data_IF_660980174347
#
_entry.id   IF_660980174347
#
_cell.length_a   1.000
_cell.length_b   1.000
_cell.length_c   1.000
_cell.angle_alpha   90.00
_cell.angle_beta   90.00
_cell.angle_gamma   90.00
#
_symmetry.space_group_name_H-M   'P 1'
#
loop_
_entity.id
_entity.type
_entity.pdbx_description
1 polymer ?
#
# COMPACT_ATOMS: atom_id res chain seq x y z
N UNK A 1 7.89 -4.38 29.76
CA UNK A 1 7.10 -2.97 30.30
C UNK A 1 6.74 -2.40 28.66
N UNK A 2 5.18 -2.42 28.45
CA UNK A 2 4.93 -1.95 27.01
C UNK A 2 5.14 -0.13 27.03
N UNK A 3 5.65 -0.10 26.01
CA UNK A 3 6.71 0.99 25.60
C UNK A 3 5.62 2.08 25.44
N UNK A 4 5.41 3.73 25.71
CA UNK A 4 4.38 4.64 25.29
C UNK A 4 4.73 4.55 23.95
N UNK A 5 3.34 5.44 24.05
CA UNK A 5 3.66 5.81 22.33
C UNK A 5 4.05 6.98 21.58
N UNK A 6 4.58 7.55 20.37
CA UNK A 6 5.60 8.57 20.20
C UNK A 6 6.94 7.85 19.31
N UNK A 7 7.86 8.68 19.44
CA UNK A 7 8.68 8.72 18.29
C UNK A 7 9.56 7.70 18.18
N UNK A 8 9.63 6.87 18.91
CA UNK A 8 10.16 5.48 19.49
C UNK A 8 9.62 4.60 18.52
N UNK A 9 8.23 4.35 18.05
CA UNK A 9 7.37 3.65 17.67
C UNK A 9 7.46 3.79 15.99
N UNK A 10 8.18 4.92 15.27
CA UNK A 10 8.66 5.34 13.92
C UNK A 10 9.42 4.33 13.74
N UNK A 11 10.61 4.40 14.41
CA UNK A 11 12.03 4.04 14.19
C UNK A 11 11.31 2.32 14.32
N UNK A 12 11.18 2.06 15.80
CA UNK A 12 10.90 0.46 15.67
C UNK A 12 9.70 0.09 14.23
N UNK A 13 9.16 0.43 13.95
CA UNK A 13 8.30 0.26 12.97
C UNK A 13 9.45 0.22 11.47
N UNK A 14 10.54 0.94 11.43
CA UNK A 14 10.99 0.95 10.08
C UNK A 14 11.80 0.12 10.40
N UNK A 15 11.94 -0.57 11.35
CA UNK A 15 12.81 -1.97 11.49
C UNK A 15 12.27 -3.26 11.17
N UNK A 16 10.59 -3.51 12.56
CA UNK A 16 10.14 -4.42 12.72
C UNK A 16 9.09 -4.58 11.59
N UNK A 17 8.75 -3.35 11.23
CA UNK A 17 7.47 -3.24 10.32
C UNK A 17 7.25 -3.18 9.55
N UNK A 18 8.59 -3.14 8.07
CA UNK A 18 8.60 -2.78 6.95
C UNK A 18 7.97 -3.08 5.90
N UNK A 19 7.32 -2.46 5.06
CA UNK A 19 6.32 -2.65 3.95
C UNK A 19 7.11 -3.77 2.97
N UNK A 20 7.10 -4.77 2.04
CA UNK A 20 7.76 -5.05 0.76
C UNK A 20 7.85 -4.54 -0.43
N UNK A 21 8.42 -4.67 -1.41
CA UNK A 21 7.88 -4.05 -2.63
C UNK A 21 8.81 -5.84 -3.46
N UNK A 22 9.06 -6.63 -2.66
CA UNK A 22 8.77 -8.30 -3.56
C UNK A 22 7.95 -8.80 -3.93
N UNK A 23 7.68 -9.03 -5.06
CA UNK A 23 6.63 -9.66 -6.01
C UNK A 23 6.82 -11.31 -5.11
N UNK A 24 7.33 -11.87 -4.49
CA UNK A 24 7.75 -13.11 -3.64
C UNK A 24 6.85 -12.92 -2.17
N UNK A 25 6.46 -11.80 -1.87
CA UNK A 25 5.17 -11.46 -0.47
C UNK A 25 4.07 -11.44 -0.58
N UNK A 26 4.01 -11.79 -1.84
CA UNK A 26 1.98 -11.49 -2.70
C UNK A 26 1.59 -12.86 -2.57
N UNK A 27 0.27 -12.76 -2.01
CA UNK A 27 -0.04 -14.46 -1.85
C UNK A 27 0.13 -14.71 -2.87
N UNK A 28 -0.28 -15.87 -3.04
CA UNK A 28 0.31 -17.09 -4.24
C UNK A 28 -0.45 -17.09 -5.01
N UNK A 29 -1.52 -16.87 -5.20
CA UNK A 29 -1.82 -17.05 -6.63
C UNK A 29 -2.10 -15.70 -7.68
N UNK A 30 -1.73 -14.24 -6.94
CA UNK A 30 -1.76 -13.33 -7.26
C UNK A 30 -0.33 -12.53 -7.66
N UNK A 31 0.53 -13.26 -6.70
CA UNK A 31 2.12 -13.59 -6.98
C UNK A 31 2.06 -13.90 -8.71
N UNK A 32 1.50 -15.05 -9.17
CA UNK A 32 1.92 -15.60 -10.48
C UNK A 32 1.11 -15.32 -11.29
N UNK A 33 0.01 -13.84 -11.47
CA UNK A 33 -0.75 -13.69 -11.77
C UNK A 33 0.14 -12.11 -12.61
N UNK A 34 0.72 -11.77 -10.99
CA UNK A 34 1.51 -10.31 -11.48
C UNK A 34 2.59 -10.66 -12.58
N UNK A 35 3.66 -11.80 -11.42
CA UNK A 35 4.87 -12.07 -12.72
C UNK A 35 4.66 -11.97 -13.89
N UNK A 36 3.27 -12.78 -14.27
CA UNK A 36 2.93 -13.05 -15.57
C UNK A 36 2.99 -12.01 -16.89
N UNK A 37 2.12 -11.03 -15.53
CA UNK A 37 1.75 -9.16 -16.28
C UNK A 37 3.23 -8.99 -16.61
N UNK A 38 3.71 -8.91 -15.75
CA UNK A 38 5.01 -7.92 -15.88
C UNK A 38 6.15 -8.15 -16.56
N UNK A 39 6.00 -9.77 -16.70
CA UNK A 39 7.20 -10.36 -17.69
C UNK A 39 6.23 -10.24 -19.36
N UNK A 40 5.44 -10.27 -19.29
CA UNK A 40 4.40 -9.99 -20.63
C UNK A 40 4.69 -8.47 -21.32
N UNK A 41 4.72 -7.81 -19.82
CA UNK A 41 5.14 -5.74 -20.67
C UNK A 41 6.53 -6.01 -20.78
N UNK A 42 7.69 -6.47 -20.05
CA UNK A 42 8.98 -6.25 -20.02
C UNK A 42 9.04 -7.14 -21.24
N UNK A 43 8.47 -7.99 -21.67
CA UNK A 43 9.43 -8.72 -23.12
C UNK A 43 8.77 -7.84 -24.09
N UNK A 44 7.29 -7.14 -24.26
CA UNK A 44 7.01 -6.08 -24.96
C UNK A 44 7.95 -4.55 -24.97
N UNK A 45 8.89 -4.88 -24.31
CA UNK A 45 10.01 -3.62 -24.33
C UNK A 45 9.57 -2.51 -23.26
N UNK A 46 8.47 -2.65 -22.26
CA UNK A 46 8.37 -1.77 -21.14
C UNK A 46 9.01 -1.91 -19.75
N UNK A 47 9.46 -1.24 -18.99
CA UNK A 47 10.33 -0.81 -17.65
C UNK A 47 9.26 -0.96 -16.77
N UNK A 48 9.02 -1.72 -15.77
CA UNK A 48 7.93 -2.03 -14.70
C UNK A 48 9.09 -1.61 -13.32
N UNK A 49 8.60 -0.35 -12.65
CA UNK A 49 9.09 -0.74 -11.34
C UNK A 49 8.33 -0.21 -10.07
N UNK A 50 8.80 -1.37 -9.18
CA UNK A 50 7.25 -1.73 -7.97
C UNK A 50 8.01 -0.82 -6.84
N UNK A 51 7.29 0.17 -6.02
CA UNK A 51 7.07 0.54 -4.57
C UNK A 51 6.63 -0.12 -3.60
N UNK A 52 5.77 -1.12 -3.96
CA UNK A 52 4.88 -1.94 -2.72
C UNK A 52 4.31 -2.91 -2.94
N UNK A 53 4.61 -4.09 -2.84
CA UNK A 53 4.09 -5.34 -2.47
C UNK A 53 2.86 -5.52 -1.37
N UNK A 54 3.60 -5.83 -0.34
CA UNK A 54 2.71 -6.22 0.70
C UNK A 54 2.59 -4.82 1.88
N UNK A 55 1.64 -4.76 2.81
CA UNK A 55 2.07 -3.86 3.79
C UNK A 55 1.87 -4.79 5.22
N UNK A 56 2.94 -4.10 6.48
CA UNK A 56 2.91 -4.97 7.52
C UNK A 56 1.56 -4.82 8.21
N UNK A 57 0.77 -5.52 8.60
CA UNK A 57 -0.34 -5.48 9.56
C UNK A 57 -0.07 -4.48 11.18
N UNK A 58 1.37 -4.81 11.41
CA UNK A 58 1.86 -4.03 12.50
C UNK A 58 1.85 -2.24 12.30
N UNK A 59 2.34 -2.06 10.78
CA UNK A 59 2.63 -0.79 10.25
C UNK A 59 1.08 -0.08 10.83
N UNK A 60 0.10 -0.86 9.48
CA UNK A 60 -1.23 -0.12 9.56
C UNK A 60 -1.68 0.14 10.89
N UNK A 61 -1.88 -0.89 12.07
CA UNK A 61 -1.73 -0.66 12.98
C UNK A 61 -1.75 0.77 13.46
N UNK A 62 -0.50 0.41 13.66
CA UNK A 62 0.52 1.78 14.20
C UNK A 62 -0.42 2.62 13.45
N UNK A 63 -0.38 2.95 12.33
CA UNK A 63 -0.42 4.29 11.61
C UNK A 63 -2.40 4.71 11.68
N UNK A 64 -3.01 3.87 12.34
CA UNK A 64 -4.90 3.47 12.05
C UNK A 64 -4.97 4.43 13.56
N UNK A 65 -4.56 3.90 14.78
CA UNK A 65 -4.36 4.45 15.96
C UNK A 65 -3.91 5.68 16.40
N UNK A 66 -2.23 5.64 15.93
CA UNK A 66 -1.78 7.28 15.99
C UNK A 66 -2.79 7.84 15.31
N UNK A 67 -3.38 8.00 14.11
CA UNK A 67 -3.84 8.80 13.34
C UNK A 67 -5.68 9.42 14.29
N UNK A 68 -6.07 8.00 14.52
CA UNK A 68 -7.40 8.64 14.98
C UNK A 68 -7.28 8.78 16.78
N UNK A 69 -6.51 9.07 17.55
CA UNK A 69 -6.14 9.00 18.75
C UNK A 69 -5.23 10.76 18.73
N UNK A 70 -4.59 11.15 17.75
CA UNK A 70 -3.79 12.58 17.69
C UNK A 70 -4.78 13.44 17.17
N UNK A 71 -5.91 12.66 16.71
CA UNK A 71 -7.18 13.69 15.98
C UNK A 71 -8.69 13.83 17.00
N UNK A 72 -8.05 13.02 18.01
CA UNK A 72 -9.15 13.31 19.53
C UNK A 72 -10.25 12.29 18.84
N UNK A 73 -10.31 11.86 17.73
CA UNK A 73 -11.48 9.95 17.07
C UNK A 73 -12.03 9.13 18.01
N UNK A 74 -11.03 9.12 18.84
CA UNK A 74 -11.32 7.89 19.75
C UNK A 74 -10.52 8.41 21.14
N UNK A 75 -10.37 7.05 21.95
CA UNK A 75 -9.56 7.44 23.54
C UNK A 75 -8.87 6.95 23.41
N UNK A 76 -7.44 6.60 24.14
CA UNK A 76 -6.01 5.68 23.70
C UNK A 76 -6.76 4.38 24.27
N UNK A 77 -7.75 4.12 25.08
CA UNK A 77 -8.15 2.64 25.54
C UNK A 77 -8.73 1.64 24.27
N UNK A 78 -9.66 2.46 23.49
CA UNK A 78 -10.14 2.10 21.82
C UNK A 78 -9.36 1.20 21.16
N UNK A 79 -7.74 1.65 21.40
CA UNK A 79 -7.06 1.22 20.35
C UNK A 79 -6.76 -0.76 20.93
N UNK A 80 -7.24 -1.62 20.37
CA UNK A 80 -7.18 -3.03 21.00
C UNK A 80 -5.89 -3.09 20.52
N UNK A 81 -5.15 -4.38 21.53
CA UNK A 81 -3.69 -4.83 21.04
C UNK A 81 -3.54 -5.61 20.45
N UNK A 82 -2.57 -5.78 19.69
CA UNK A 82 -1.85 -6.51 18.09
C UNK A 82 -0.58 -7.55 18.61
N UNK A 83 -0.44 -8.25 18.44
CA UNK A 83 0.48 -9.06 18.60
C UNK A 83 1.70 -9.08 18.24
N UNK A 84 2.86 -8.85 19.16
CA UNK A 84 4.04 -8.34 18.71
C UNK A 84 4.21 -6.63 18.25
N UNK A 85 3.37 -5.92 18.95
CA UNK A 85 3.15 -4.76 19.26
C UNK A 85 2.83 -4.11 20.44
N UNK A 86 4.11 -4.39 21.33
CA UNK A 86 3.93 -3.46 22.89
C UNK A 86 3.95 -2.48 23.31
N UNK A 87 3.06 -1.59 22.66
CA UNK A 87 2.65 -0.13 22.62
C UNK A 87 1.48 -0.06 23.79
N UNK A 88 1.85 1.14 24.58
CA UNK A 88 0.96 1.62 25.55
C UNK A 88 0.83 2.84 25.23
N UNK A 89 -1.20 3.38 24.21
CA UNK A 89 -1.20 4.35 24.02
C UNK A 89 -1.70 5.50 25.24
N UNK A 90 -2.15 4.97 26.14
CA UNK A 90 -2.72 5.49 27.22
C UNK A 90 -1.79 5.89 28.21
N UNK A 91 -1.17 7.53 28.53
CA UNK A 91 -0.54 7.79 28.91
C UNK A 91 -0.63 8.20 30.63
N UNK A 92 -2.10 8.17 30.66
CA UNK A 92 -2.72 8.58 32.14
C UNK A 92 -2.88 9.78 32.13
N UNK A 93 -2.81 10.78 31.20
CA UNK A 93 -3.34 11.73 30.65
C UNK A 93 -3.89 12.12 29.18
N UNK A 94 -4.90 12.47 28.90
CA UNK A 94 -5.50 12.59 27.25
C UNK A 94 -4.51 13.53 26.68
N UNK A 95 -4.21 14.56 26.88
CA UNK A 95 -3.03 15.21 25.91
C UNK A 95 -1.59 15.00 25.86
N UNK A 96 -1.25 14.32 27.07
CA UNK A 96 -0.01 13.41 26.16
C UNK A 96 0.16 12.38 25.53
N UNK A 97 -0.71 11.61 25.93
CA UNK A 97 -1.00 10.45 24.64
C UNK A 97 -2.11 11.06 23.29
N UNK A 98 -2.37 12.21 23.12
CA UNK A 98 -2.55 12.69 21.72
C UNK A 98 -1.15 12.97 21.64
N UNK A 99 -0.19 13.64 22.00
CA UNK A 99 0.72 14.30 21.93
C UNK A 99 2.03 13.47 21.25
N UNK A 100 1.84 12.14 22.01
CA UNK A 100 2.91 10.52 21.57
C UNK A 100 2.09 10.31 20.53
N UNK A 101 1.06 10.42 20.07
CA UNK A 101 0.58 9.52 19.29
C UNK A 101 0.40 10.83 17.95
N UNK A 102 0.26 11.98 17.92
CA UNK A 102 0.70 13.05 16.82
C UNK A 102 2.50 13.22 16.86
N UNK A 103 2.97 12.24 17.35
CA UNK A 103 4.59 12.47 17.30
C UNK A 103 5.00 11.68 15.90
N UNK A 104 3.86 10.21 16.41
CA UNK A 104 4.07 8.98 15.20
C UNK A 104 3.36 9.98 13.68
N UNK A 105 1.93 10.28 13.68
CA UNK A 105 1.76 10.86 12.64
C UNK A 105 2.54 11.42 12.00
N UNK A 106 3.13 12.53 12.57
CA UNK A 106 4.37 13.33 11.92
C UNK A 106 5.91 12.36 11.51
N UNK A 107 6.21 11.87 12.51
CA UNK A 107 7.24 10.76 11.62
C UNK A 107 6.78 9.83 10.83
N UNK A 108 5.58 8.96 10.81
CA UNK A 108 4.93 8.32 9.51
C UNK A 108 4.90 9.00 8.50
N UNK A 109 5.20 10.38 8.37
CA UNK A 109 4.35 11.44 7.12
C UNK A 109 2.32 11.29 6.96
N UNK A 110 2.06 11.04 8.15
CA UNK A 110 0.51 10.70 7.72
C UNK A 110 -0.62 11.83 7.25
N UNK A 111 -1.14 11.47 6.27
CA UNK A 111 -1.87 12.82 5.98
C UNK A 111 -2.99 12.93 7.26
N UNK A 112 -3.19 14.13 7.74
CA UNK A 112 -4.27 14.73 7.80
C UNK A 112 -5.39 15.80 7.19
N UNK A 113 -5.98 16.26 8.45
CA UNK A 113 -7.35 16.74 7.77
C UNK A 113 -6.37 18.76 7.38
N UNK A 114 -6.81 18.97 6.17
CA UNK A 114 -7.82 18.69 4.99
C UNK A 114 -7.41 17.55 4.37
N UNK A 115 -6.25 17.07 4.12
CA UNK A 115 -5.76 15.79 3.45
C UNK A 115 -6.29 14.77 3.43
N UNK A 116 -6.44 14.40 4.49
CA UNK A 116 -7.08 13.53 4.67
C UNK A 116 -7.95 13.63 6.20
N UNK A 117 -9.15 12.87 5.69
CA UNK A 117 -10.30 12.91 7.13
C UNK A 117 -10.64 11.82 7.67
N UNK A 118 -10.08 10.46 6.78
CA UNK A 118 -10.48 9.12 7.49
C UNK A 118 -9.09 8.62 8.08
N UNK A 119 -8.63 7.68 8.76
CA UNK A 119 -7.32 7.34 9.41
C UNK A 119 -7.15 6.12 8.03
N UNK A 120 -6.00 5.39 8.52
CA UNK A 120 -5.25 5.03 7.31
C UNK A 120 -5.89 3.26 7.97
N UNK A 121 -6.53 2.68 6.34
CA UNK A 121 -7.24 1.39 7.24
C UNK A 121 -6.39 0.13 7.87
N UNK A 122 -6.82 -0.46 8.57
CA UNK A 122 -6.49 -1.30 9.07
C UNK A 122 -6.54 -2.65 8.18
N UNK A 123 -7.36 -2.75 7.07
CA UNK A 123 -7.79 -3.80 5.99
C UNK A 123 -7.08 -2.78 4.65
N UNK A 124 -6.54 -3.98 4.42
CA UNK A 124 -6.21 -3.26 2.51
C UNK A 124 -5.61 -4.53 1.33
N UNK A 125 -5.98 -4.82 0.31
CA UNK A 125 -5.31 -5.66 -0.37
C UNK A 125 -4.04 -5.65 -0.23
N UNK A 126 -3.14 -4.85 -0.18
CA UNK A 126 -1.78 -4.35 0.35
C UNK A 126 -1.54 -5.45 1.39
N UNK A 127 -2.39 -5.31 2.61
CA UNK A 127 -2.08 -6.42 4.09
C UNK A 127 -2.78 -7.52 3.67
N UNK A 128 -3.37 -7.58 2.83
CA UNK A 128 -3.73 -9.37 2.06
C UNK A 128 -2.88 -9.85 1.57
N UNK A 129 -1.51 -9.01 0.75
CA UNK A 129 -0.86 -10.11 -0.05
C UNK A 129 -1.37 -9.82 -1.71
N UNK A 130 -2.93 -8.90 -1.93
CA UNK A 130 -3.46 -8.96 -3.40
C UNK A 130 -3.69 -8.27 -3.58
N UNK A 131 -2.42 -6.81 -3.51
CA UNK A 131 -2.33 -5.59 -4.51
C UNK A 131 -0.96 -5.53 -4.61
N UNK A 132 -0.37 -4.39 -5.54
CA UNK A 132 1.18 -4.03 -6.10
C UNK A 132 0.76 -2.51 -6.59
N UNK A 133 1.75 -1.68 -5.77
CA UNK A 133 2.08 -0.26 -6.69
C UNK A 133 3.26 -0.07 -7.44
N UNK A 134 3.05 0.08 -8.54
CA UNK A 134 3.93 -0.16 -9.62
C UNK A 134 3.89 0.73 -11.02
N UNK A 135 4.95 1.75 -11.29
CA UNK A 135 4.94 2.40 -12.13
C UNK A 135 5.58 1.81 -13.65
N UNK A 136 4.38 1.97 -14.63
CA UNK A 136 5.30 1.17 -16.20
C UNK A 136 5.15 2.12 -17.01
N UNK A 137 6.61 1.71 -17.73
CA UNK A 137 6.92 3.42 -18.49
C UNK A 137 7.42 2.54 -19.84
N UNK A 138 7.04 3.06 -21.28
CA UNK A 138 7.69 2.94 -22.28
C UNK A 138 7.52 3.96 -23.58
N UNK A 139 8.40 3.46 -24.24
CA UNK A 139 8.95 5.18 -25.48
C UNK A 139 7.39 3.96 -27.07
N UNK A 140 7.27 4.80 -27.25
CA UNK A 140 6.28 4.46 -28.80
C UNK A 140 4.88 3.78 -28.64
N UNK A 141 5.06 2.83 -29.44
CA UNK A 141 4.13 1.93 -29.66
C UNK A 141 4.28 0.45 -28.54
N UNK A 142 3.36 -0.16 -27.97
CA UNK A 142 3.96 -1.70 -27.17
C UNK A 142 3.12 -2.63 -27.75
N UNK A 143 3.74 -3.93 -28.01
CA UNK A 143 3.16 -4.67 -28.66
C UNK A 143 2.95 -5.94 -27.40
N UNK A 144 1.97 -5.70 -26.76
CA UNK A 144 1.73 -6.50 -25.43
C UNK A 144 0.87 -7.80 -25.92
N UNK A 145 1.81 -9.40 -25.14
CA UNK A 145 0.54 -10.45 -25.31
C UNK A 145 -0.30 -9.91 -24.23
N UNK A 146 -1.79 -10.95 -24.57
CA UNK A 146 -2.68 -10.83 -23.38
C UNK A 146 -2.35 -12.28 -22.68
N UNK A 147 -2.69 -12.76 -21.62
CA UNK A 147 -3.15 -14.11 -20.98
C UNK A 147 -3.45 -15.27 -21.76
N UNK A 148 -4.73 -14.74 -22.83
CA UNK A 148 -4.99 -15.39 -23.94
C UNK A 148 -4.24 -15.80 -25.65
N UNK A 149 -2.60 -15.18 -25.21
CA UNK A 149 -2.36 -14.96 -26.56
C UNK A 149 -2.18 -13.93 -27.21
N UNK A 150 -3.65 -13.42 -27.20
CA UNK A 150 -3.71 -11.89 -28.17
C UNK A 150 -2.82 -10.78 -27.67
N UNK A 151 -2.30 -10.63 -29.17
CA UNK A 151 -1.54 -9.03 -28.79
C UNK A 151 -2.26 -7.99 -29.19
N UNK A 152 -2.02 -6.90 -28.10
CA UNK A 152 -2.65 -5.59 -27.90
C UNK A 152 -1.44 -4.45 -28.46
N UNK A 153 -2.12 -3.47 -29.06
CA UNK A 153 -0.58 -2.77 -29.58
C UNK A 153 -1.29 -1.31 -28.17
N UNK A 154 -1.03 -1.20 -27.45
CA UNK A 154 -1.00 -0.38 -26.21
C UNK A 154 0.29 0.75 -26.50
N UNK A 155 -0.61 2.26 -27.41
CA UNK A 155 0.03 3.23 -27.49
C UNK A 155 0.70 4.23 -26.07
N UNK A 156 1.59 4.89 -25.98
CA UNK A 156 2.21 6.02 -25.35
C UNK A 156 1.12 6.57 -25.06
N UNK A 157 1.04 7.26 -23.81
CA UNK A 157 0.30 8.47 -22.97
C UNK A 157 1.13 8.93 -22.14
N UNK A 158 0.76 10.07 -21.87
CA UNK A 158 1.91 10.93 -20.77
C UNK A 158 0.99 10.56 -19.49
N UNK A 159 -0.16 10.37 -19.52
CA UNK A 159 -0.88 9.75 -17.75
C UNK A 159 -1.22 7.99 -18.19
N UNK A 160 -0.25 7.30 -18.09
CA UNK A 160 -0.04 5.76 -17.89
C UNK A 160 -1.35 5.30 -17.31
N UNK A 161 -2.18 5.82 -15.81
CA UNK A 161 -2.76 5.66 -15.61
C UNK A 161 -4.21 5.64 -16.56
N UNK A 162 -4.21 6.53 -17.15
CA UNK A 162 -5.65 6.54 -18.15
C UNK A 162 -5.77 5.69 -19.26
N UNK A 163 -4.60 4.65 -19.11
CA UNK A 163 -4.71 3.70 -20.94
C UNK A 163 -5.27 2.66 -19.97
N UNK A 164 -6.60 2.61 -20.87
CA UNK A 164 -7.62 1.64 -21.13
C UNK A 164 -6.80 0.53 -21.03
N UNK A 165 -6.28 0.08 -22.42
CA UNK A 165 -5.25 -0.97 -23.31
C UNK A 165 -4.74 -1.37 -22.18
N UNK A 166 -3.73 -0.61 -21.82
CA UNK A 166 -3.00 -1.72 -20.99
C UNK A 166 -3.76 -2.05 -19.32
N UNK A 167 -4.64 -1.40 -19.10
CA UNK A 167 -5.30 -2.13 -18.10
C UNK A 167 -6.26 -3.28 -18.68
N UNK A 168 -6.41 -3.47 -20.13
CA UNK A 168 -7.20 -4.66 -19.99
C UNK A 168 -6.01 -5.69 -20.48
N UNK A 169 -5.16 -5.25 -20.62
CA UNK A 169 -3.94 -6.68 -20.97
C UNK A 169 -3.40 -6.89 -19.16
N UNK A 170 -3.56 -6.23 -18.09
CA UNK A 170 -2.84 -6.57 -16.85
C UNK A 170 -4.64 -7.12 -16.36
N UNK A 171 -5.44 -6.93 -16.55
CA UNK A 171 -7.08 -7.51 -16.34
C UNK A 171 -7.17 -9.04 -17.03
N UNK A 172 -6.74 -8.87 -17.75
CA UNK A 172 -6.33 -10.35 -18.70
C UNK A 172 -5.60 -11.42 -17.89
N UNK A 173 -4.39 -11.24 -17.03
CA UNK A 173 -3.72 -11.66 -15.95
C UNK A 173 -4.50 -11.55 -14.36
N UNK A 174 -5.50 -11.17 -14.29
CA UNK A 174 -6.31 -10.60 -13.13
C UNK A 174 -5.73 -9.85 -12.26
N UNK A 175 -4.74 -8.97 -13.04
CA UNK A 175 -4.18 -7.75 -11.97
C UNK A 175 -4.87 -6.03 -12.64
N UNK A 176 -6.09 -5.95 -12.17
CA UNK A 176 -7.01 -4.77 -12.09
C UNK A 176 -6.24 -3.91 -11.63
N UNK A 177 -6.31 -2.99 -12.60
CA UNK A 177 -6.04 -1.20 -12.22
C UNK A 177 -7.13 -0.41 -11.58
N UNK A 178 -6.61 0.13 -10.50
CA UNK A 178 -7.53 0.98 -9.49
C UNK A 178 -7.14 2.42 -10.08
N UNK A 179 -8.43 2.95 -10.83
CA UNK A 179 -8.04 4.38 -11.82
C UNK A 179 -7.81 5.80 -10.82
N UNK A 180 -8.47 5.59 -9.93
CA UNK A 180 -8.21 6.86 -9.03
C UNK A 180 -7.04 6.90 -8.31
N UNK A 181 -6.51 6.03 -7.97
CA UNK A 181 -4.67 5.39 -7.74
C UNK A 181 -3.42 4.94 -8.77
N UNK A 182 -2.88 6.25 -8.77
CA UNK A 182 -2.02 6.06 -10.04
C UNK A 182 -0.72 4.69 -9.89
N UNK A 183 -0.42 4.30 -9.24
CA UNK A 183 0.21 3.22 -9.21
C UNK A 183 -0.24 1.57 -8.77
N UNK A 184 -1.45 1.92 -8.49
CA UNK A 184 -2.17 0.82 -7.36
C UNK A 184 -3.23 -0.02 -8.46
N UNK A 185 -2.79 -1.00 -8.08
CA UNK A 185 -3.39 -2.40 -9.37
C UNK A 185 -3.39 -3.79 -8.37
N UNK A 186 -4.56 -4.45 -7.86
CA UNK A 186 -5.31 -5.31 -6.88
C UNK A 186 -5.75 -6.67 -7.73
N UNK A 187 -5.95 -7.82 -7.04
CA UNK A 187 -6.51 -8.39 -7.69
C UNK A 187 -8.48 -8.54 -7.82
N UNK A 188 -8.92 -7.46 -7.81
CA UNK A 188 -9.97 -6.94 -7.67
C UNK A 188 -10.30 -5.41 -8.04
N UNK A 189 -9.50 -4.51 -8.27
CA UNK A 189 -9.46 -3.34 -8.81
C UNK A 189 -9.72 -2.51 -7.85
N UNK A 190 -9.76 -2.39 -6.39
CA UNK A 190 -9.90 -1.66 -5.64
C UNK A 190 -8.16 -1.40 -4.66
#
# INVERSE_FOLDING_TARGET
MATKSGKYWVSWANVNAKNSNSINDLHSEFQENVRSFIDALKNAGASVSISTTTRSKKRAYLFHWSWKISQGKCKPSDAKKLAGVDIEWDHGNIEKSKAGALEMVKGFGLAVPPRSIFPPSLSSNHIEGKAIDMTVSWTGNLKVKKKDGTVVTVAYMKNVNGNNLLHTVGESYGVKKLKSDAPHWSYNGR
#
